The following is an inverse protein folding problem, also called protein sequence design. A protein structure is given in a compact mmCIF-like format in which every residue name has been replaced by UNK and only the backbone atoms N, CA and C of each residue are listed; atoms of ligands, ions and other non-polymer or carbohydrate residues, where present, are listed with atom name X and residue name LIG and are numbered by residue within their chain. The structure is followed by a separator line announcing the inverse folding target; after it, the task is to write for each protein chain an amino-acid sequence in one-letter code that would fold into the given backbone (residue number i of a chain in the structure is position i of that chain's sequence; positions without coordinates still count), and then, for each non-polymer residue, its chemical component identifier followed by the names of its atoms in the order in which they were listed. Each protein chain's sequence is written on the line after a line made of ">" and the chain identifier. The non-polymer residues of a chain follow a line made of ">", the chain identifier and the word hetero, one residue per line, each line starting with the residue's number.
data_IF_041531468341
#
_entry.id   IF_041531468341
#
_cell.length_a   1.000
_cell.length_b   1.000
_cell.length_c   1.000
_cell.angle_alpha   90.00
_cell.angle_beta   90.00
_cell.angle_gamma   90.00
#
_symmetry.space_group_name_H-M   'P 1'
#
loop_
_entity.id
_entity.type
_entity.pdbx_description
1 polymer ?
#
# COMPACT_ATOMS: atom_id res chain seq x y z
N UNK A 1 -5.02 44.51 32.54
CA UNK A 1 -3.65 44.41 32.52
C UNK A 1 -3.04 43.88 31.90
N UNK A 2 -2.67 44.21 30.72
CA UNK A 2 -2.04 43.09 29.91
C UNK A 2 -1.35 44.47 28.82
N UNK A 3 -0.97 46.12 29.51
CA UNK A 3 -0.38 46.39 28.88
C UNK A 3 0.99 47.06 29.66
N UNK A 4 0.98 46.62 30.88
CA UNK A 4 2.22 47.04 31.31
C UNK A 4 3.89 46.60 31.50
N UNK A 5 3.36 45.33 30.94
CA UNK A 5 3.98 44.17 31.26
C UNK A 5 4.93 44.27 30.13
N UNK A 6 4.69 44.95 28.93
CA UNK A 6 5.49 45.07 27.45
C UNK A 6 6.50 45.99 27.67
N UNK A 7 6.04 47.39 28.11
CA UNK A 7 6.67 48.40 28.42
C UNK A 7 8.48 48.32 29.26
N UNK A 8 8.65 47.34 29.69
CA UNK A 8 9.59 47.04 30.77
C UNK A 8 10.95 46.04 30.43
N UNK A 9 10.51 45.44 28.94
CA UNK A 9 11.54 44.69 28.37
C UNK A 9 12.49 45.56 27.05
N UNK A 10 11.77 46.29 26.46
CA UNK A 10 11.94 47.31 25.62
C UNK A 10 13.09 48.75 26.10
N UNK A 11 12.91 48.42 27.46
CA UNK A 11 13.58 49.54 28.18
C UNK A 11 15.46 48.98 28.41
N UNK A 12 15.49 47.62 28.81
CA UNK A 12 16.42 46.59 28.72
C UNK A 12 17.37 46.36 28.05
N UNK A 13 17.17 46.43 26.76
CA UNK A 13 17.89 46.17 25.37
C UNK A 13 18.77 46.85 24.77
N UNK A 14 18.37 48.23 25.14
CA UNK A 14 18.86 50.08 24.52
C UNK A 14 20.28 49.62 25.08
N UNK A 15 21.06 49.07 26.21
CA UNK A 15 22.29 49.38 27.22
C UNK A 15 23.52 48.46 26.77
N UNK A 16 23.11 47.46 25.83
CA UNK A 16 23.86 46.48 25.82
C UNK A 16 24.36 46.40 23.81
N UNK A 17 25.46 46.91 23.88
CA UNK A 17 26.23 47.40 22.13
C UNK A 17 25.83 46.44 21.71
N UNK A 18 25.91 47.09 20.08
CA UNK A 18 25.67 46.69 18.79
C UNK A 18 25.76 45.59 18.65
N UNK A 19 24.82 44.55 18.67
CA UNK A 19 25.02 43.12 18.45
C UNK A 19 23.64 43.21 17.06
N UNK A 20 24.73 43.26 15.78
CA UNK A 20 23.92 43.13 14.65
C UNK A 20 22.99 41.94 14.69
N UNK A 21 21.97 42.18 15.29
CA UNK A 21 20.22 40.76 15.01
C UNK A 21 21.21 40.99 13.04
N UNK A 22 21.85 39.69 12.86
CA UNK A 22 21.48 38.99 11.59
C UNK A 22 19.97 39.15 11.50
N UNK A 23 19.32 39.27 10.49
CA UNK A 23 17.83 38.89 10.35
C UNK A 23 18.24 38.15 9.30
N UNK A 24 18.17 36.76 9.89
CA UNK A 24 18.41 35.63 9.07
C UNK A 24 16.82 35.68 8.31
N UNK A 25 17.05 36.38 7.05
CA UNK A 25 15.63 35.64 6.12
C UNK A 25 15.24 34.23 6.54
N UNK A 26 13.95 34.43 6.97
CA UNK A 26 13.31 32.74 7.43
C UNK A 26 13.65 32.44 6.01
N UNK A 27 14.25 30.93 5.17
CA UNK A 27 13.91 30.67 4.58
C UNK A 27 12.71 30.19 4.13
N UNK A 28 12.09 30.66 3.14
CA UNK A 28 11.08 30.58 2.45
C UNK A 28 10.94 29.49 1.85
N UNK A 29 11.94 28.28 1.90
CA UNK A 29 11.57 27.26 1.04
C UNK A 29 11.06 26.37 1.99
N UNK A 30 9.67 25.77 1.29
CA UNK A 30 8.78 24.54 2.06
C UNK A 30 9.78 23.12 1.85
N UNK A 31 9.28 22.81 3.17
CA UNK A 31 10.53 21.22 3.50
C UNK A 31 9.12 20.52 3.12
N UNK A 32 9.81 19.42 2.66
CA UNK A 32 8.74 18.15 2.10
C UNK A 32 9.43 17.27 3.13
N UNK A 33 8.53 16.50 3.83
CA UNK A 33 8.71 15.54 4.35
C UNK A 33 8.27 14.24 3.32
N UNK A 34 8.92 13.25 3.13
CA UNK A 34 7.99 11.98 2.42
C UNK A 34 8.22 10.40 3.01
N UNK A 35 7.29 9.88 3.79
CA UNK A 35 7.11 8.68 4.01
C UNK A 35 6.31 7.69 3.95
N UNK A 36 7.71 6.67 3.52
CA UNK A 36 7.21 5.70 3.09
C UNK A 36 7.14 4.46 4.65
N UNK A 37 7.45 3.30 3.85
CA UNK A 37 7.66 1.48 3.64
C UNK A 37 9.67 1.74 3.84
N UNK A 38 9.75 0.79 4.20
CA UNK A 38 11.77 0.41 3.96
C UNK A 38 12.16 0.25 2.69
N UNK A 39 13.03 0.35 2.47
CA UNK A 39 13.75 -0.36 0.77
C UNK A 39 14.15 -2.02 1.24
N UNK A 40 12.90 -2.71 1.70
CA UNK A 40 13.12 -4.57 2.07
C UNK A 40 12.46 -5.07 1.06
N UNK A 41 11.26 -5.23 -0.10
CA UNK A 41 11.00 -5.97 -0.96
C UNK A 41 10.31 -5.24 -1.80
N UNK A 42 9.57 -6.02 -3.09
CA UNK A 42 8.62 -6.07 -3.70
C UNK A 42 8.29 -4.17 -4.21
N UNK A 43 6.98 -4.34 -3.81
CA UNK A 43 6.33 -2.92 -4.28
C UNK A 43 6.49 -1.62 -3.28
N UNK A 44 6.68 -2.40 -2.22
CA UNK A 44 7.24 -1.09 -0.98
C UNK A 44 8.48 -0.85 -1.36
N UNK A 45 9.36 -1.65 -1.32
CA UNK A 45 10.84 -1.64 -1.55
C UNK A 45 11.49 -0.71 -2.76
N UNK A 46 10.49 -0.94 -3.65
CA UNK A 46 10.28 0.12 -5.18
C UNK A 46 10.01 1.45 -5.03
N UNK A 47 9.10 1.58 -4.32
CA UNK A 47 8.49 2.56 -4.05
C UNK A 47 9.11 3.55 -3.10
N UNK A 48 9.81 3.31 -1.60
CA UNK A 48 10.78 3.58 -1.38
C UNK A 48 12.06 4.29 -2.22
N UNK A 49 12.53 3.07 -2.99
CA UNK A 49 14.17 3.71 -3.80
C UNK A 49 13.61 4.53 -5.01
N UNK A 50 12.40 4.65 -5.54
CA UNK A 50 12.34 5.66 -6.27
C UNK A 50 11.86 6.70 -5.17
N UNK A 51 11.14 6.71 -4.04
CA UNK A 51 11.00 8.30 -2.92
C UNK A 51 12.54 9.17 -3.00
N UNK A 52 13.40 8.30 -2.62
CA UNK A 52 14.50 8.61 -2.25
C UNK A 52 15.59 9.50 -3.62
N UNK A 53 15.27 8.66 -4.52
CA UNK A 53 15.74 9.33 -6.04
C UNK A 53 15.23 10.74 -6.48
N UNK A 54 13.78 10.72 -6.03
CA UNK A 54 12.84 11.82 -6.31
C UNK A 54 13.31 13.13 -5.13
N UNK A 55 13.47 12.72 -3.76
CA UNK A 55 14.18 13.58 -3.04
C UNK A 55 15.18 14.22 -3.25
N UNK A 56 16.39 13.72 -3.90
CA UNK A 56 17.49 13.89 -4.43
C UNK A 56 17.49 14.55 -5.68
N UNK A 57 16.72 14.61 -6.50
CA UNK A 57 15.98 15.27 -7.24
C UNK A 57 15.55 16.84 -6.85
N UNK A 58 14.78 16.90 -6.04
CA UNK A 58 13.89 18.16 -5.46
C UNK A 58 14.93 18.84 -4.87
N UNK A 59 16.14 18.04 -4.27
CA UNK A 59 17.16 18.78 -3.13
C UNK A 59 18.44 19.47 -4.31
N UNK A 60 18.43 18.60 -5.80
CA UNK A 60 19.18 19.51 -6.21
C UNK A 60 18.58 20.85 -7.33
N UNK A 61 17.22 20.61 -7.25
CA UNK A 61 16.65 21.63 -8.04
C UNK A 61 16.87 23.16 -7.26
N UNK A 62 16.98 22.65 -5.83
CA UNK A 62 17.36 24.54 -4.86
C UNK A 62 15.79 24.85 -4.37
N UNK A 63 14.29 24.69 -5.49
CA UNK A 63 13.17 25.17 -5.30
C UNK A 63 12.87 25.01 -3.89
N UNK A 64 12.83 23.72 -3.40
CA UNK A 64 12.21 22.83 -2.03
C UNK A 64 13.23 21.90 -1.58
N UNK A 65 12.79 21.88 -0.13
CA UNK A 65 14.03 20.74 0.83
C UNK A 65 12.90 19.58 0.62
N UNK A 66 13.82 18.20 0.91
CA UNK A 66 12.79 17.30 0.77
C UNK A 66 13.65 16.35 2.19
N UNK A 67 12.82 15.39 2.65
CA UNK A 67 13.19 14.67 3.12
C UNK A 67 13.01 13.10 3.10
N UNK A 68 13.12 11.94 2.71
CA UNK A 68 12.71 10.83 3.07
C UNK A 68 12.59 10.05 4.45
N UNK A 69 11.93 9.50 4.83
CA UNK A 69 11.82 9.01 6.55
C UNK A 69 11.01 7.77 6.06
N UNK A 70 11.80 6.32 6.15
CA UNK A 70 11.22 5.62 6.11
C UNK A 70 10.55 4.47 7.70
N UNK A 71 9.69 3.76 7.70
CA UNK A 71 9.27 3.05 8.88
C UNK A 71 8.94 1.38 9.00
N UNK A 72 8.82 0.88 9.58
CA UNK A 72 8.98 -0.58 9.54
C UNK A 72 8.07 -1.12 9.85
N UNK A 73 6.96 -0.27 10.60
CA UNK A 73 5.63 -0.50 11.22
C UNK A 73 4.92 1.13 10.99
N UNK A 74 3.71 0.58 11.60
CA UNK A 74 2.74 1.59 11.43
C UNK A 74 2.66 2.34 12.92
N UNK A 75 3.83 2.05 13.98
CA UNK A 75 4.08 2.32 15.44
C UNK A 75 5.17 3.48 14.80
N UNK A 76 5.75 2.93 14.11
CA UNK A 76 7.36 4.04 13.70
C UNK A 76 6.75 4.93 13.20
N UNK A 77 5.55 4.73 12.06
CA UNK A 77 5.46 5.99 11.36
C UNK A 77 4.19 7.06 12.10
N UNK A 78 3.74 6.80 13.31
CA UNK A 78 2.81 7.28 13.93
C UNK A 78 4.13 8.06 14.79
N UNK A 79 5.11 8.08 15.41
CA UNK A 79 6.07 8.44 15.88
C UNK A 79 6.80 9.53 15.09
N UNK A 80 7.30 9.27 13.70
CA UNK A 80 7.83 10.04 12.81
C UNK A 80 6.73 11.34 12.38
N UNK A 81 5.43 11.00 12.54
CA UNK A 81 4.31 12.37 12.30
C UNK A 81 4.23 13.00 13.15
N UNK A 82 4.03 12.67 14.16
CA UNK A 82 4.17 13.61 16.18
C UNK A 82 5.24 14.02 16.14
N UNK A 83 6.65 13.31 15.95
CA UNK A 83 7.55 14.02 15.82
C UNK A 83 7.84 16.05 14.45
N UNK A 84 7.39 15.50 13.15
CA UNK A 84 6.79 16.44 12.41
C UNK A 84 6.13 17.06 13.12
N UNK A 85 5.04 16.77 13.54
CA UNK A 85 3.78 17.96 13.90
C UNK A 85 4.26 18.84 15.31
N UNK A 86 5.37 18.23 16.11
CA UNK A 86 5.66 18.61 17.48
C UNK A 86 7.43 19.39 17.09
N UNK A 87 7.71 19.47 15.35
CA UNK A 87 8.67 20.11 15.22
C UNK A 87 8.37 22.31 15.26
N UNK A 88 7.01 22.01 15.30
CA UNK A 88 7.12 23.56 15.01
C UNK A 88 7.30 24.18 13.63
N UNK A 89 7.94 23.95 13.03
CA UNK A 89 8.55 24.18 12.01
C UNK A 89 7.18 25.00 10.80
N UNK A 90 7.53 26.12 10.19
CA UNK A 90 6.80 26.85 9.38
C UNK A 90 7.01 26.42 7.79
N UNK A 91 5.98 26.09 7.03
CA UNK A 91 6.27 26.09 5.50
C UNK A 91 6.56 24.44 5.42
N UNK A 92 6.26 23.64 6.16
CA UNK A 92 5.82 22.03 5.61
C UNK A 92 5.16 21.38 4.78
N UNK A 93 5.38 20.75 4.21
CA UNK A 93 4.11 19.47 3.49
C UNK A 93 4.69 18.10 3.36
N UNK A 94 3.96 17.23 3.44
CA UNK A 94 4.04 15.98 3.91
C UNK A 94 3.59 14.78 2.71
N UNK A 95 4.10 13.96 2.23
CA UNK A 95 3.63 13.31 1.25
C UNK A 95 4.02 11.82 2.20
N UNK A 96 2.70 10.91 1.84
CA UNK A 96 2.94 9.54 2.80
C UNK A 96 1.94 8.99 2.20
N UNK A 97 3.22 7.35 2.13
CA UNK A 97 2.76 5.86 2.06
C UNK A 97 2.29 5.30 2.77
N UNK A 98 0.92 5.42 3.56
CA UNK A 98 0.29 4.91 5.01
C UNK A 98 0.47 3.55 5.06
N UNK A 99 0.96 3.29 6.61
CA UNK A 99 1.36 1.51 5.99
C UNK A 99 0.67 1.01 6.42
N UNK A 100 -0.41 1.16 7.12
CA UNK A 100 -2.12 0.31 7.85
C UNK A 100 -2.97 1.62 8.16
N UNK A 101 -4.04 1.01 8.69
CA UNK A 101 -5.47 2.38 8.87
C UNK A 101 -5.06 2.45 10.45
N UNK A 102 -4.13 1.81 10.84
CA UNK A 102 -4.09 2.44 12.32
C UNK A 102 -2.92 3.72 12.62
N UNK A 103 -2.39 4.26 11.57
CA UNK A 103 -2.17 5.73 11.53
C UNK A 103 -3.25 6.85 11.31
N UNK A 104 -4.18 6.38 10.98
CA UNK A 104 -5.52 7.59 11.00
C UNK A 104 -5.57 8.67 11.84
N UNK A 105 -4.97 8.36 13.15
CA UNK A 105 -4.82 9.55 14.21
C UNK A 105 -3.94 10.55 13.92
N UNK A 106 -2.48 9.81 13.71
CA UNK A 106 -1.74 10.49 13.39
C UNK A 106 -1.85 11.81 12.43
N UNK A 107 -1.91 11.02 10.93
CA UNK A 107 -2.59 11.65 10.28
C UNK A 107 -3.70 13.00 10.47
N UNK A 108 -4.71 12.87 11.21
CA UNK A 108 -5.49 13.53 12.38
C UNK A 108 -4.96 14.81 12.55
N UNK A 109 -3.19 14.44 13.16
CA UNK A 109 -2.90 15.78 13.87
C UNK A 109 -2.02 16.73 13.06
N UNK A 110 -1.64 15.99 11.66
CA UNK A 110 -1.39 16.97 10.51
C UNK A 110 -2.55 17.87 10.17
N UNK A 111 -3.38 17.21 9.52
CA UNK A 111 -4.62 18.04 9.70
C UNK A 111 -4.96 19.42 10.27
N UNK A 112 -5.18 18.83 12.28
CA UNK A 112 -5.47 19.41 13.41
C UNK A 112 -4.43 20.96 13.29
N UNK A 113 -3.21 20.16 12.26
CA UNK A 113 -2.19 21.45 12.88
C UNK A 113 -1.95 22.14 11.41
N UNK A 114 -2.94 22.22 10.63
CA UNK A 114 -2.87 22.68 9.37
C UNK A 114 -1.98 22.46 8.06
N UNK A 115 -1.09 21.36 8.53
CA UNK A 115 0.26 20.87 7.64
C UNK A 115 -0.58 19.93 6.19
N UNK A 116 -0.44 20.78 5.41
CA UNK A 116 -0.74 20.03 3.97
C UNK A 116 -0.24 18.80 3.77
N UNK A 117 -1.13 17.47 3.16
CA UNK A 117 -0.43 16.47 3.42
C UNK A 117 -1.49 15.96 1.43
N UNK A 118 -0.04 14.66 0.62
CA UNK A 118 -0.63 14.25 -0.21
C UNK A 118 -0.47 12.60 0.37
N UNK A 119 -1.73 11.89 0.44
CA UNK A 119 -1.42 10.50 0.53
C UNK A 119 -1.30 9.45 -0.48
N UNK A 120 -0.63 8.54 -0.63
CA UNK A 120 -0.54 8.04 -1.95
C UNK A 120 -0.47 6.43 -1.88
N UNK A 121 -0.72 5.53 -2.64
CA UNK A 121 -1.18 3.89 -2.61
C UNK A 121 -1.97 3.35 -1.36
N UNK A 122 -1.66 3.79 0.04
CA UNK A 122 -2.72 3.47 0.38
C UNK A 122 -3.53 4.65 0.84
N UNK A 123 -4.99 4.15 1.27
CA UNK A 123 -6.09 6.08 1.38
C UNK A 123 -6.77 5.36 2.72
N UNK A 124 -6.85 6.43 3.29
CA UNK A 124 -7.27 6.16 4.91
C UNK A 124 -8.84 6.70 4.63
N UNK A 125 -9.74 6.36 4.15
CA UNK A 125 -11.21 7.02 4.28
C UNK A 125 -11.26 7.82 4.97
N UNK A 126 -11.24 7.96 6.58
CA UNK A 126 -11.30 8.58 7.79
C UNK A 126 -10.46 10.21 7.77
N UNK A 127 -9.89 10.54 6.88
CA UNK A 127 -8.73 11.45 6.90
C UNK A 127 -8.67 11.94 5.21
N UNK A 128 -8.87 11.15 4.64
CA UNK A 128 -8.44 11.19 2.71
C UNK A 128 -9.18 12.49 2.60
N UNK A 129 -10.19 13.00 2.89
CA UNK A 129 -10.85 14.36 2.57
C UNK A 129 -10.48 15.50 2.64
N UNK A 130 -9.22 15.62 3.55
CA UNK A 130 -8.14 16.52 3.92
C UNK A 130 -7.05 16.53 3.61
N UNK A 131 -6.89 15.55 2.43
CA UNK A 131 -5.41 15.09 2.07
C UNK A 131 -5.70 16.19 0.93
N UNK A 132 -4.69 17.24 0.67
CA UNK A 132 -4.28 18.12 -0.92
C UNK A 132 -4.94 17.38 -1.98
N UNK A 133 -3.87 15.89 -2.15
CA UNK A 133 -4.49 15.04 -3.46
C UNK A 133 -4.51 13.55 -2.48
N UNK A 134 -4.96 12.84 -3.23
CA UNK A 134 -5.02 11.06 -3.13
C UNK A 134 -4.32 10.26 -4.38
N UNK A 135 -3.59 9.44 -4.19
CA UNK A 135 -3.05 9.09 -5.19
C UNK A 135 -3.12 7.39 -5.41
N UNK A 136 -3.81 6.57 -6.01
CA UNK A 136 -3.48 5.11 -5.98
C UNK A 136 -3.85 4.81 -7.41
N UNK A 137 -3.37 3.45 -7.31
CA UNK A 137 -3.15 2.37 -8.50
C UNK A 137 -5.24 2.18 -8.67
N UNK A 138 -5.59 1.81 -9.55
CA UNK A 138 -6.79 1.19 -9.71
C UNK A 138 -6.72 -0.36 -9.31
N UNK A 139 -6.90 -0.63 -7.84
CA UNK A 139 -7.19 -1.50 -7.47
C UNK A 139 -8.39 -2.31 -7.01
N UNK A 140 -9.83 -2.03 -7.44
CA UNK A 140 -10.67 -2.47 -7.93
C UNK A 140 -10.44 -3.10 -9.34
N UNK A 141 -10.18 -2.48 -10.49
CA UNK A 141 -9.37 -2.49 -11.56
C UNK A 141 -8.79 -4.06 -11.54
N UNK A 142 -7.43 -4.24 -10.69
CA UNK A 142 -6.65 -5.41 -10.61
C UNK A 142 -7.72 -6.69 -10.24
N UNK A 143 -8.29 -6.48 -9.07
CA UNK A 143 -9.64 -7.67 -8.76
C UNK A 143 -10.31 -7.75 -9.94
N UNK A 144 -10.82 -7.24 -10.36
CA UNK A 144 -11.74 -7.77 -11.88
C UNK A 144 -10.53 -7.54 -12.91
N UNK A 145 -9.89 -7.76 -13.14
CA UNK A 145 -8.73 -8.27 -14.12
C UNK A 145 -8.58 -9.52 -14.27
N UNK A 146 -8.06 -9.71 -13.04
CA UNK A 146 -7.75 -11.09 -12.88
C UNK A 146 -9.30 -11.69 -12.69
N UNK A 147 -10.51 -11.52 -12.48
CA UNK A 147 -11.16 -12.57 -12.09
C UNK A 147 -12.13 -12.86 -13.95
N UNK A 148 -11.93 -11.41 -14.45
CA UNK A 148 -11.92 -11.22 -16.03
C UNK A 148 -11.02 -12.32 -16.59
N UNK A 149 -9.53 -12.44 -16.68
CA UNK A 149 -8.86 -13.41 -17.03
C UNK A 149 -9.18 -14.94 -16.64
N UNK A 150 -9.75 -15.21 -15.66
CA UNK A 150 -10.30 -16.45 -14.93
C UNK A 150 -11.48 -17.19 -15.55
N UNK A 151 -12.81 -15.98 -16.26
CA UNK A 151 -13.56 -16.22 -17.10
C UNK A 151 -13.12 -16.13 -18.36
N UNK A 152 -12.35 -15.79 -18.78
CA UNK A 152 -11.53 -15.80 -20.56
C UNK A 152 -11.14 -17.14 -20.50
N UNK A 153 -10.51 -18.09 -19.31
CA UNK A 153 -9.66 -19.09 -19.54
C UNK A 153 -10.99 -20.47 -19.04
N UNK A 154 -12.11 -19.76 -18.65
CA UNK A 154 -13.16 -20.91 -18.91
C UNK A 154 -13.84 -21.36 -17.16
N UNK A 155 -13.56 -20.59 -16.23
CA UNK A 155 -13.75 -20.12 -14.90
C UNK A 155 -15.30 -20.33 -15.43
N UNK A 156 -15.97 -20.99 -14.16
CA UNK A 156 -17.32 -21.41 -14.34
C UNK A 156 -17.78 -20.69 -12.86
N UNK A 157 -19.38 -20.24 -12.48
CA UNK A 157 -19.87 -20.25 -11.15
C UNK A 157 -19.82 -20.98 -10.59
N UNK A 158 -19.17 -21.02 -9.06
CA UNK A 158 -19.08 -21.43 -7.94
C UNK A 158 -18.04 -23.07 -8.50
N UNK A 159 -17.22 -22.84 -9.13
CA UNK A 159 -15.62 -23.21 -9.21
C UNK A 159 -15.38 -22.52 -7.70
N UNK A 160 -14.06 -23.77 -7.71
CA UNK A 160 -13.31 -22.81 -6.13
C UNK A 160 -11.95 -22.19 -6.85
N UNK A 161 -12.33 -21.37 -5.93
CA UNK A 161 -11.06 -20.12 -6.50
C UNK A 161 -10.30 -20.03 -4.38
N UNK A 162 -8.79 -19.90 -4.43
CA UNK A 162 -8.05 -19.79 -3.51
C UNK A 162 -7.53 -18.49 -3.90
N UNK A 163 -7.80 -17.11 -3.01
CA UNK A 163 -7.18 -15.69 -3.15
C UNK A 163 -6.27 -15.74 -1.81
N UNK A 164 -4.94 -15.36 -2.25
CA UNK A 164 -3.74 -15.06 -1.52
C UNK A 164 -3.76 -13.75 -1.19
N UNK A 165 -4.21 -13.18 -0.11
CA UNK A 165 -4.24 -11.54 0.64
C UNK A 165 -3.11 -11.05 0.86
N UNK A 166 -3.19 -9.70 0.53
CA UNK A 166 -2.07 -9.12 0.96
C UNK A 166 -1.97 -8.60 2.41
N UNK A 167 -2.31 -7.32 3.01
CA UNK A 167 -2.36 -7.16 4.14
C UNK A 167 -3.65 -6.93 4.30
N UNK A 168 -4.20 -5.88 5.54
CA UNK A 168 -5.11 -5.65 5.61
C UNK A 168 -5.66 -4.21 5.96
N UNK A 169 -4.88 -3.51 4.87
CA UNK A 169 -5.10 -2.64 4.07
C UNK A 169 -6.00 -2.04 2.97
N UNK A 170 -6.87 -1.23 2.69
CA UNK A 170 -7.76 -0.87 1.93
C UNK A 170 -6.93 -1.24 0.24
N UNK A 171 -6.08 -1.33 0.24
CA UNK A 171 -5.29 -2.07 -1.30
C UNK A 171 -6.16 -2.99 -1.31
N UNK A 172 -5.94 -4.36 -0.67
CA UNK A 172 -6.38 -6.08 -0.36
C UNK A 172 -8.22 -5.96 -0.62
N UNK A 173 -8.23 -5.25 0.62
CA UNK A 173 -10.07 -4.88 0.57
C UNK A 173 -10.95 -4.34 -1.30
N UNK A 174 -9.94 -3.40 -1.62
CA UNK A 174 -10.42 -3.19 -3.25
C UNK A 174 -9.59 -4.09 -4.03
N UNK A 175 -9.16 -4.61 -4.11
CA UNK A 175 -8.91 -6.15 -4.99
C UNK A 175 -9.51 -7.16 -5.25
N UNK A 176 -10.22 -7.43 -3.49
CA UNK A 176 -11.46 -8.79 -3.60
C UNK A 176 -12.22 -8.04 -3.87
N UNK A 177 -13.11 -6.74 -3.50
CA UNK A 177 -14.34 -5.98 -4.12
C UNK A 177 -14.15 -6.18 -5.48
N UNK A 178 -13.12 -5.91 -6.15
CA UNK A 178 -13.15 -5.81 -7.93
C UNK A 178 -13.19 -7.22 -8.13
N UNK A 179 -12.41 -8.32 -7.73
CA UNK A 179 -12.86 -9.79 -8.19
C UNK A 179 -13.90 -10.12 -7.91
N UNK A 180 -14.75 -9.65 -6.74
CA UNK A 180 -16.03 -10.46 -6.55
C UNK A 180 -17.01 -9.54 -7.45
N UNK A 181 -16.97 -8.51 -7.40
CA UNK A 181 -17.79 -7.37 -8.41
C UNK A 181 -17.77 -7.55 -9.41
N UNK A 182 -16.91 -7.94 -10.21
CA UNK A 182 -16.61 -8.26 -11.38
C UNK A 182 -17.51 -9.25 -12.03
N UNK A 183 -17.83 -10.42 -11.10
CA UNK A 183 -18.10 -12.02 -11.08
C UNK A 183 -19.77 -12.03 -10.99
N UNK A 184 -19.94 -11.04 -9.84
CA UNK A 184 -21.39 -10.75 -9.98
C UNK A 184 -22.35 -10.05 -11.09
N UNK A 185 -21.75 -9.19 -12.09
CA UNK A 185 -21.69 -8.71 -12.53
C UNK A 185 -21.50 -6.41 -12.94
N UNK A 186 -21.47 -6.09 -10.92
CA UNK A 186 -21.74 -4.79 -10.85
C UNK A 186 -20.78 -4.22 -11.33
N UNK A 187 -19.03 -4.75 -11.41
CA UNK A 187 -18.53 -3.57 -11.92
C UNK A 187 -17.98 -4.22 -13.59
N UNK A 188 -17.79 -3.68 -14.19
CA UNK A 188 -16.88 -3.78 -15.36
C UNK A 188 -15.34 -3.94 -15.55
N UNK A 189 -14.72 -4.30 -16.51
CA UNK A 189 -13.07 -4.77 -16.99
C UNK A 189 -13.16 -3.91 -18.32
N UNK A 190 -12.18 -3.14 -18.63
CA UNK A 190 -12.03 -2.56 -20.04
C UNK A 190 -13.34 -2.27 -20.73
N UNK A 191 -14.12 -1.40 -19.81
CA UNK A 191 -15.79 -1.14 -20.63
C UNK A 191 -16.40 -2.60 -20.93
N UNK A 192 -16.49 -3.89 -20.24
CA UNK A 192 -17.06 -5.22 -20.86
C UNK A 192 -17.31 -5.43 -19.19
N UNK A 193 -18.40 -5.77 -19.26
CA UNK A 193 -19.20 -7.03 -18.00
C UNK A 193 -19.19 -8.00 -18.04
N UNK A 194 -19.30 -8.79 -17.28
CA UNK A 194 -19.17 -10.41 -17.68
C UNK A 194 -20.55 -10.84 -17.92
N UNK A 195 -20.89 -11.99 -18.62
CA UNK A 195 -21.68 -12.34 -19.84
C UNK A 195 -23.02 -12.86 -18.20
N UNK A 196 -24.12 -12.65 -18.73
CA UNK A 196 -25.07 -12.97 -17.52
C UNK A 196 -25.24 -14.40 -17.37
N UNK A 197 -24.95 -15.44 -18.36
CA UNK A 197 -24.85 -16.79 -18.23
C UNK A 197 -23.49 -16.92 -17.24
N UNK A 198 -22.73 -16.66 -17.37
CA UNK A 198 -21.17 -16.54 -16.53
C UNK A 198 -21.48 -15.74 -15.06
N UNK A 199 -22.29 -15.07 -14.83
CA UNK A 199 -22.44 -14.10 -13.65
C UNK A 199 -22.85 -15.35 -12.14
N UNK A 200 -21.94 -15.06 -10.88
CA UNK A 200 -21.67 -15.71 -9.97
C UNK A 200 -22.74 -14.95 -9.48
N UNK A 201 -23.97 -15.95 -8.56
CA UNK A 201 -24.85 -15.73 -7.55
C UNK A 201 -23.89 -15.49 -6.28
N UNK A 202 -24.52 -15.32 -4.64
CA UNK A 202 -24.00 -14.60 -3.83
C UNK A 202 -23.73 -16.62 -3.35
N UNK A 203 -24.26 -17.41 -3.53
CA UNK A 203 -24.23 -18.84 -3.44
C UNK A 203 -22.69 -19.02 -4.23
N UNK A 204 -22.73 -18.69 -5.30
CA UNK A 204 -21.58 -19.53 -5.74
C UNK A 204 -19.84 -18.35 -5.75
N UNK A 205 -20.26 -17.10 -5.16
CA UNK A 205 -18.55 -16.70 -4.28
C UNK A 205 -18.56 -17.45 -2.80
N UNK A 206 -19.24 -18.28 -2.58
CA UNK A 206 -19.16 -18.73 -1.35
C UNK A 206 -17.90 -20.28 -1.65
N UNK A 207 -18.07 -20.05 -2.82
CA UNK A 207 -16.69 -21.15 -3.36
C UNK A 207 -15.43 -20.33 -3.08
N UNK A 208 -15.46 -19.40 -2.94
CA UNK A 208 -14.43 -18.50 -3.01
C UNK A 208 -13.24 -18.29 -1.28
N UNK A 209 -12.04 -19.05 -1.30
CA UNK A 209 -11.62 -19.27 -0.09
C UNK A 209 -10.64 -17.78 -0.22
N UNK A 210 -10.19 -17.37 1.33
CA UNK A 210 -9.26 -16.19 1.27
C UNK A 210 -8.11 -16.91 2.47
N UNK A 211 -7.09 -16.80 1.83
CA UNK A 211 -5.63 -16.99 2.98
C UNK A 211 -5.84 -16.40 4.23
N UNK A 212 -6.52 -15.31 4.30
CA UNK A 212 -5.99 -13.70 5.47
C UNK A 212 -4.65 -13.32 5.05
N UNK A 213 -4.20 -12.30 5.87
CA UNK A 213 -3.32 -11.44 5.37
C UNK A 213 -2.01 -12.31 5.00
N UNK A 214 -1.40 -12.04 3.87
CA UNK A 214 0.10 -12.67 3.85
C UNK A 214 1.01 -11.48 4.09
N UNK A 215 1.01 -10.54 4.52
CA UNK A 215 1.63 -9.14 4.60
C UNK A 215 2.30 -8.82 3.27
N UNK A 216 2.16 -9.01 1.75
CA UNK A 216 2.98 -9.08 0.60
C UNK A 216 4.10 -9.77 0.80
N UNK A 217 3.95 -11.03 1.94
CA UNK A 217 5.42 -12.05 1.98
C UNK A 217 5.65 -12.95 1.04
N UNK A 218 6.55 -12.95 -0.02
CA UNK A 218 6.86 -14.36 -0.37
C UNK A 218 7.19 -15.70 0.05
N UNK A 219 7.69 -15.66 1.56
CA UNK A 219 8.12 -16.76 2.86
C UNK A 219 6.76 -17.27 2.97
N UNK A 220 5.67 -15.96 3.57
CA UNK A 220 4.29 -16.46 4.33
C UNK A 220 3.46 -17.22 3.14
N UNK A 221 3.43 -16.35 2.04
CA UNK A 221 2.48 -17.56 1.17
C UNK A 221 3.34 -18.58 0.78
N UNK A 222 4.69 -18.68 0.26
CA UNK A 222 4.98 -19.92 0.24
C UNK A 222 4.63 -20.91 1.34
N UNK A 223 4.72 -20.77 2.57
CA UNK A 223 4.01 -21.34 4.06
C UNK A 223 2.66 -22.17 3.80
N UNK A 224 2.18 -21.00 3.54
CA UNK A 224 0.95 -21.30 3.65
C UNK A 224 -0.02 -22.36 2.31
N UNK A 225 1.04 -22.25 1.11
CA UNK A 225 0.41 -23.33 0.13
C UNK A 225 1.47 -24.29 0.25
N UNK A 226 2.36 -24.11 1.01
CA UNK A 226 2.86 -25.64 1.11
C UNK A 226 1.94 -26.68 2.02
N UNK A 227 1.47 -25.55 3.11
CA UNK A 227 0.41 -26.54 4.01
C UNK A 227 -1.18 -26.50 3.38
N UNK A 228 -1.58 -25.57 2.37
CA UNK A 228 -2.51 -25.89 1.60
C UNK A 228 -2.63 -27.28 1.04
N UNK A 229 -1.92 -27.01 0.37
CA UNK A 229 -1.36 -28.56 -0.30
C UNK A 229 -1.12 -30.01 0.00
N UNK A 230 -0.73 -29.56 1.60
CA UNK A 230 -0.62 -30.68 2.68
C UNK A 230 -1.85 -31.33 2.52
N UNK A 231 -3.10 -30.78 2.27
CA UNK A 231 -4.18 -31.63 2.16
C UNK A 231 -4.46 -31.97 0.74
N UNK A 232 -4.26 -33.16 0.14
CA UNK A 232 -4.17 -33.57 -1.28
C UNK A 232 -5.20 -33.46 -1.63
N UNK A 233 -6.76 -32.96 -1.11
CA UNK A 233 -7.73 -32.84 -1.98
C UNK A 233 -7.67 -31.13 -1.94
N UNK A 234 -6.92 -30.18 -1.80
CA UNK A 234 -6.83 -28.52 -2.63
C UNK A 234 -5.75 -28.66 -3.71
N UNK A 235 -5.20 -30.13 -4.13
CA UNK A 235 -4.62 -30.47 -5.61
C UNK A 235 -5.53 -30.30 -6.71
N UNK A 236 -7.03 -30.57 -6.23
CA UNK A 236 -7.93 -29.98 -7.26
C UNK A 236 -8.00 -28.34 -7.97
N UNK A 237 -8.10 -27.81 -6.41
CA UNK A 237 -8.28 -26.10 -6.75
C UNK A 237 -7.32 -25.81 -8.18
N UNK A 238 -8.19 -25.49 -9.09
CA UNK A 238 -7.50 -24.51 -10.29
C UNK A 238 -7.29 -23.17 -10.40
N UNK A 239 -7.66 -22.22 -9.68
CA UNK A 239 -8.31 -21.02 -9.77
C UNK A 239 -7.24 -20.38 -8.43
N UNK A 240 -6.04 -19.80 -8.49
CA UNK A 240 -5.74 -18.88 -7.73
C UNK A 240 -5.38 -17.56 -8.08
N UNK A 241 -6.14 -16.85 -7.12
CA UNK A 241 -5.61 -15.17 -7.14
C UNK A 241 -4.84 -15.26 -6.51
N UNK A 242 -3.32 -14.60 -6.48
CA UNK A 242 -2.24 -13.83 -5.66
C UNK A 242 -2.81 -12.60 -5.76
N UNK A 243 -2.68 -11.26 -4.57
CA UNK A 243 -3.11 -9.98 -5.22
C UNK A 243 -1.78 -9.25 -5.76
N UNK A 244 -0.65 -9.76 -5.56
CA UNK A 244 0.20 -9.65 -6.10
C UNK A 244 1.70 -10.26 -6.38
N UNK A 245 3.07 -9.57 -6.90
CA UNK A 245 3.62 -10.86 -7.69
C UNK A 245 4.46 -11.42 -6.51
N UNK A 246 4.74 -10.70 -5.53
CA UNK A 246 5.40 -11.61 -4.29
C UNK A 246 4.75 -13.04 -4.15
N UNK A 247 3.51 -12.91 -3.47
CA UNK A 247 2.37 -13.73 -3.44
C UNK A 247 2.49 -14.97 -4.86
N UNK A 248 2.13 -14.83 -5.81
CA UNK A 248 2.63 -15.62 -6.67
C UNK A 248 3.61 -16.00 -7.12
N UNK A 249 4.72 -15.25 -6.57
CA UNK A 249 6.55 -15.67 -6.31
C UNK A 249 6.57 -16.71 -5.28
N UNK A 250 5.44 -16.87 -4.09
CA UNK A 250 5.60 -17.96 -3.32
C UNK A 250 4.95 -18.68 -3.39
N UNK A 251 4.01 -19.13 -4.07
CA UNK A 251 3.44 -20.27 -4.91
C UNK A 251 4.30 -20.95 -5.72
N UNK A 252 5.31 -20.38 -6.80
CA UNK A 252 6.24 -21.13 -7.81
C UNK A 252 7.39 -21.43 -6.65
N UNK A 253 7.57 -20.56 -5.39
CA UNK A 253 8.77 -20.96 -4.96
C UNK A 253 8.50 -22.53 -4.20
N UNK A 254 7.11 -22.44 -3.44
CA UNK A 254 6.46 -24.10 -3.04
C UNK A 254 6.30 -24.61 -4.23
N UNK A 255 6.22 -24.67 -5.18
CA UNK A 255 6.02 -25.53 -6.38
C UNK A 255 7.57 -26.08 -6.80
N UNK A 256 8.69 -25.59 -6.78
CA UNK A 256 9.76 -25.63 -6.87
C UNK A 256 10.78 -26.31 -5.56
N UNK A 257 10.39 -26.57 -4.61
CA UNK A 257 10.50 -26.45 -3.49
C UNK A 257 10.63 -28.15 -2.50
N UNK A 258 10.79 -28.23 -1.87
CA UNK A 258 10.72 -29.95 -1.37
C UNK A 258 9.66 -29.37 0.00
N UNK A 259 8.43 -28.84 0.31
CA UNK A 259 7.79 -28.45 1.07
C UNK A 259 6.24 -29.32 0.74
N UNK A 260 6.22 -29.95 -0.58
CA UNK A 260 5.19 -30.88 -1.24
C UNK A 260 5.64 -31.92 -1.38
N UNK A 261 4.89 -32.94 -0.84
CA UNK A 261 4.88 -34.13 -2.05
C UNK A 261 5.14 -34.66 -3.50
N UNK A 262 5.95 -35.01 -4.04
CA UNK A 262 5.75 -35.23 -5.49
C UNK A 262 4.72 -35.48 -6.13
N UNK A 263 3.88 -36.32 -5.11
CA UNK A 263 2.35 -37.21 -6.16
C UNK A 263 1.55 -36.19 -5.83
N UNK A 264 1.12 -35.21 -4.69
CA UNK A 264 0.80 -33.92 -4.91
C UNK A 264 0.98 -32.86 -5.81
N UNK A 265 2.17 -32.72 -6.01
CA UNK A 265 2.80 -31.67 -7.04
C UNK A 265 2.37 -32.34 -8.59
N UNK A 266 2.28 -33.43 -9.16
CA UNK A 266 2.10 -34.25 -9.85
C UNK A 266 0.88 -33.95 -10.32
N UNK A 267 -0.16 -34.17 -9.02
CA UNK A 267 -1.16 -34.19 -9.44
C UNK A 267 -2.01 -32.54 -9.68
N UNK A 268 -1.63 -31.61 -8.92
CA UNK A 268 -1.80 -30.41 -9.45
C UNK A 268 -1.04 -29.67 -10.02
N UNK A 269 0.08 -29.62 -10.89
CA UNK A 269 0.08 -29.50 -12.20
C UNK A 269 -0.19 -30.26 -13.49
N UNK A 270 -0.77 -31.44 -13.01
CA UNK A 270 -1.56 -32.22 -13.83
C UNK A 270 -3.23 -31.32 -14.13
N UNK A 271 -3.60 -30.69 -13.23
CA UNK A 271 -4.32 -30.00 -13.48
C UNK A 271 -4.58 -28.95 -13.84
N UNK A 272 -3.78 -28.55 -14.57
CA UNK A 272 -2.74 -26.82 -15.03
C UNK A 272 -3.54 -25.60 -14.50
N UNK A 273 -3.28 -25.67 -13.00
CA UNK A 273 -3.70 -24.53 -11.94
C UNK A 273 -3.25 -22.99 -12.98
N UNK A 274 -4.58 -22.05 -12.89
CA UNK A 274 -3.83 -20.49 -13.12
C UNK A 274 -4.11 -19.69 -11.85
N UNK A 275 -2.63 -19.13 -12.11
CA UNK A 275 -2.07 -18.44 -10.88
C UNK A 275 -1.87 -16.70 -11.63
N UNK A 276 -2.48 -15.56 -10.67
CA UNK A 276 -1.94 -14.47 -11.40
C UNK A 276 -1.39 -13.55 -10.11
N UNK A 277 -0.74 -12.34 -10.64
CA UNK A 277 -0.51 -11.52 -9.82
C UNK A 277 -0.29 -10.71 -10.40
N UNK A 278 0.41 -9.57 -9.57
CA UNK A 278 0.20 -8.19 -10.36
C UNK A 278 1.11 -7.01 -9.62
N UNK A 279 1.85 -6.04 -10.14
CA UNK A 279 3.05 -5.63 -9.77
C UNK A 279 4.24 -5.09 -10.70
N UNK A 280 4.58 -6.21 -11.99
CA UNK A 280 5.43 -6.13 -12.78
C UNK A 280 7.11 -6.21 -11.97
N UNK A 281 6.60 -7.97 -11.40
CA UNK A 281 8.57 -7.60 -11.36
C UNK A 281 8.97 -8.16 -12.01
N UNK A 282 10.36 -8.12 -12.01
CA UNK A 282 10.90 -8.49 -13.35
C UNK A 282 11.27 -10.24 -13.31
N UNK A 283 11.17 -10.82 -12.12
CA UNK A 283 11.43 -11.86 -11.93
C UNK A 283 10.14 -12.78 -12.69
N UNK A 284 9.09 -12.69 -12.47
CA UNK A 284 8.08 -12.95 -13.05
C UNK A 284 7.69 -12.89 -14.25
N UNK A 285 8.24 -12.31 -15.16
CA UNK A 285 8.53 -12.31 -16.95
C UNK A 285 9.80 -13.13 -17.30
N UNK A 286 10.91 -13.53 -16.30
CA UNK A 286 11.67 -14.20 -16.97
C UNK A 286 11.62 -15.42 -16.79
#
# INVERSE_FOLDING_TARGET
>A
MKKKTLAILTAAAMAAGSFSVGVYAADDTTHIYVLTAPEDHGWTGSVATFAKEKVEEVNKDGKYSAELITSANAAEQIVNIEDIVASGEDNIAVVIQPIDDTVQSAIQQLVDAEIPYVAFDRIIDGVSSSAVSNVKGDNEGIGAAAAAYFVSEGMTPGESVYVYEGDTSSVTTLRDNGFTEYLTGELEYDGEKIADDKKWTEDDLKAITYSGAMNWSRSDTKTSFESLLGDSANADIKWFYAEDDELAMGILEALQGGGIDDATKEAFLGNKPYITGCGGLDELYA
#
